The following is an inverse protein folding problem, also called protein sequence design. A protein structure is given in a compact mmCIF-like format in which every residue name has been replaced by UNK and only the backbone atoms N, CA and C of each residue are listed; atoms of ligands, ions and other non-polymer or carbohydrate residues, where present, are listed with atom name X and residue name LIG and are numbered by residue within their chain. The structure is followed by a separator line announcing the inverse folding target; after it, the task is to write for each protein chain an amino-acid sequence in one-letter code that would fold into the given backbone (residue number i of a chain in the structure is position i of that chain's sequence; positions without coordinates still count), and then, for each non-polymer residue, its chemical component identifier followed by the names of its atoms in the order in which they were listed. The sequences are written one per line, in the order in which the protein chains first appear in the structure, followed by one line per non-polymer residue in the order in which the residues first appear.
data_IF_322905741769
#
_entry.id   IF_322905741769
#
_cell.length_a   1.000
_cell.length_b   1.000
_cell.length_c   1.000
_cell.angle_alpha   90.00
_cell.angle_beta   90.00
_cell.angle_gamma   90.00
#
_symmetry.space_group_name_H-M   'P 1'
#
loop_
_entity.id
_entity.type
_entity.pdbx_description
1 polymer ?
#
# COMPACT_ATOMS: atom_id res chain seq x y z
N UNK A 1 17.77 6.29 -4.95
CA UNK A 1 16.87 6.32 -3.13
C UNK A 1 16.80 5.04 -3.19
N UNK A 2 17.48 4.55 -1.96
CA UNK A 2 16.98 3.14 -1.89
C UNK A 2 15.27 3.53 -0.38
N UNK A 3 14.16 3.57 -0.60
CA UNK A 3 13.15 3.85 0.18
C UNK A 3 13.04 2.26 1.14
N UNK A 4 13.34 3.15 2.42
CA UNK A 4 13.08 2.44 3.81
C UNK A 4 14.67 2.16 3.76
N UNK A 5 15.24 2.74 5.41
CA UNK A 5 16.67 2.76 5.59
C UNK A 5 16.25 1.26 6.59
N UNK A 6 17.12 0.81 6.19
CA UNK A 6 18.01 -0.54 6.84
C UNK A 6 16.68 -2.20 6.47
N UNK A 7 16.23 -1.42 5.29
CA UNK A 7 15.21 -2.69 4.74
C UNK A 7 15.18 -3.02 3.38
N UNK A 8 16.05 -4.13 3.22
CA UNK A 8 16.31 -4.67 1.77
C UNK A 8 15.05 -5.05 1.43
N UNK A 9 15.12 -4.60 -0.73
CA UNK A 9 14.11 -5.24 -1.53
C UNK A 9 14.08 -6.72 -1.62
N UNK A 10 13.32 -6.93 -1.80
CA UNK A 10 12.85 -8.19 -2.38
C UNK A 10 13.54 -8.62 -3.47
N UNK A 11 14.86 -9.75 -3.52
CA UNK A 11 15.12 -10.09 -4.92
C UNK A 11 14.48 -9.87 -6.26
N UNK A 12 13.77 -11.07 -6.27
CA UNK A 12 12.79 -11.24 -7.39
C UNK A 12 11.35 -11.63 -6.56
N UNK A 13 10.63 -11.32 -7.42
CA UNK A 13 9.30 -12.26 -7.29
C UNK A 13 8.96 -13.47 -7.99
N UNK A 14 8.00 -14.31 -7.99
CA UNK A 14 7.17 -14.24 -6.16
C UNK A 14 8.55 -14.23 -5.39
N UNK A 15 8.24 -13.96 -4.12
CA UNK A 15 9.06 -14.53 -3.14
C UNK A 15 8.18 -14.86 -1.96
N UNK A 16 9.38 -15.66 -1.27
CA UNK A 16 8.92 -16.98 0.13
C UNK A 16 9.19 -15.54 1.17
N UNK A 17 9.59 -14.98 1.78
CA UNK A 17 10.13 -13.79 2.40
C UNK A 17 9.18 -13.19 2.90
N UNK A 18 9.63 -12.18 4.00
CA UNK A 18 8.70 -11.59 4.52
C UNK A 18 9.20 -10.23 4.08
N UNK A 19 7.74 -9.33 4.04
CA UNK A 19 8.12 -7.98 3.51
C UNK A 19 7.21 -7.09 3.88
N UNK A 20 7.51 -5.97 4.01
CA UNK A 20 6.73 -4.74 4.57
C UNK A 20 6.30 -3.69 3.12
N UNK A 21 4.93 -4.01 2.86
CA UNK A 21 4.18 -3.49 1.64
C UNK A 21 3.24 -2.18 2.37
N UNK A 22 4.01 -0.84 1.04
CA UNK A 22 3.22 0.47 1.36
C UNK A 22 2.11 0.58 0.20
N UNK A 23 1.12 0.92 0.26
CA UNK A 23 0.12 1.36 -0.58
C UNK A 23 -0.58 2.55 -0.19
N UNK A 24 -0.51 3.38 -1.25
CA UNK A 24 -0.60 5.19 -1.24
C UNK A 24 -2.03 5.56 -1.46
N UNK A 25 -2.94 5.82 -0.58
CA UNK A 25 -4.21 5.83 -0.61
C UNK A 25 -4.85 7.31 -0.92
N UNK A 26 -3.77 7.95 -1.58
CA UNK A 26 -3.25 8.73 -2.21
C UNK A 26 -4.31 10.97 -1.23
N UNK A 27 -3.69 10.39 0.01
CA UNK A 27 -4.22 11.14 0.99
C UNK A 27 -3.61 12.54 0.81
N UNK A 28 -3.89 13.99 0.69
CA UNK A 28 -3.25 14.99 0.83
C UNK A 28 -2.30 15.31 2.11
N UNK A 29 -1.53 16.13 1.70
CA UNK A 29 -0.48 16.09 2.45
C UNK A 29 -0.95 16.90 4.12
N UNK A 30 -0.80 16.69 5.52
CA UNK A 30 -1.68 17.36 6.40
C UNK A 30 -1.05 19.02 5.83
N UNK A 31 -2.16 19.48 6.77
CA UNK A 31 -1.89 21.42 6.98
C UNK A 31 -0.89 21.20 7.19
N UNK A 32 -0.19 22.44 7.54
CA UNK A 32 0.87 23.08 8.24
C UNK A 32 0.90 23.92 9.43
N UNK A 33 -0.61 24.03 9.68
CA UNK A 33 -1.44 24.63 10.94
C UNK A 33 -2.36 23.72 11.23
N UNK A 34 -2.96 24.43 12.60
CA UNK A 34 -3.87 23.57 13.25
C UNK A 34 -5.18 23.95 12.76
N UNK A 35 -5.55 23.14 11.60
CA UNK A 35 -6.59 23.52 10.56
C UNK A 35 -7.54 22.39 11.21
N UNK A 36 -8.54 22.71 12.33
CA UNK A 36 -9.47 21.31 12.20
C UNK A 36 -10.12 20.82 11.21
N UNK A 37 -10.32 19.32 11.35
CA UNK A 37 -11.06 19.11 10.11
C UNK A 37 -12.20 19.27 9.54
N UNK A 38 -12.17 20.00 8.25
CA UNK A 38 -13.74 20.44 7.55
C UNK A 38 -13.92 19.38 6.62
N UNK A 39 -15.42 19.16 6.39
CA UNK A 39 -16.16 18.57 5.18
C UNK A 39 -15.67 19.53 3.74
N UNK A 40 -16.08 18.31 2.80
CA UNK A 40 -16.04 17.28 3.07
C UNK A 40 -14.89 16.37 2.41
N UNK A 41 -13.44 17.34 3.20
CA UNK A 41 -11.97 16.52 2.18
C UNK A 41 -11.43 16.82 3.47
N UNK A 42 -11.85 16.61 4.87
CA UNK A 42 -11.12 15.60 5.92
C UNK A 42 -11.23 13.85 5.49
N UNK A 43 -10.78 14.03 4.00
CA UNK A 43 -9.81 12.29 3.65
C UNK A 43 -11.17 11.21 4.51
N UNK A 44 -12.35 11.28 4.15
CA UNK A 44 -13.06 10.39 4.07
C UNK A 44 -12.53 8.70 4.67
N UNK A 45 -12.65 8.37 5.88
CA UNK A 45 -11.72 7.28 6.46
C UNK A 45 -11.58 6.33 5.51
N UNK A 46 -10.39 6.68 5.22
CA UNK A 46 -9.68 6.25 3.89
C UNK A 46 -8.92 4.56 4.20
N UNK A 47 -8.99 3.78 5.75
CA UNK A 47 -8.50 2.38 6.11
C UNK A 47 -8.92 1.53 5.26
N UNK A 48 -10.30 1.70 4.77
CA UNK A 48 -10.73 0.73 4.20
C UNK A 48 -10.51 0.66 2.66
N UNK A 49 -10.53 1.86 2.06
CA UNK A 49 -10.30 1.77 0.90
C UNK A 49 -9.33 1.20 0.51
N UNK A 50 -7.93 0.93 0.86
CA UNK A 50 -6.80 -0.46 0.36
C UNK A 50 -7.18 -1.57 0.55
N UNK A 51 -8.16 -2.12 0.88
CA UNK A 51 -9.16 -3.40 1.00
C UNK A 51 -9.64 -3.42 -0.29
N UNK A 52 -10.66 -2.66 -1.42
CA UNK A 52 -11.09 -3.01 -2.48
C UNK A 52 -10.03 -2.83 -3.42
N UNK A 53 -9.09 -2.38 -3.73
CA UNK A 53 -8.34 -2.52 -5.34
C UNK A 53 -8.40 -4.01 -5.61
N UNK A 54 -8.28 -4.89 -7.21
CA UNK A 54 -8.32 -5.82 -6.97
C UNK A 54 -6.32 -6.36 -7.15
N UNK A 55 -5.71 -5.04 -7.02
CA UNK A 55 -4.71 -5.25 -7.03
C UNK A 55 -4.15 -6.07 -5.48
N UNK A 56 -4.80 -5.05 -4.98
CA UNK A 56 -4.56 -5.53 -3.69
C UNK A 56 -4.98 -6.45 -2.87
N UNK A 57 -6.21 -7.14 -3.77
CA UNK A 57 -6.92 -8.37 -3.08
C UNK A 57 -6.25 -9.54 -3.55
N UNK A 58 -5.94 -9.34 -5.18
CA UNK A 58 -4.92 -10.31 -5.68
C UNK A 58 -3.73 -10.59 -4.07
N UNK A 59 -3.39 -9.62 -4.20
CA UNK A 59 -1.55 -9.88 -3.60
C UNK A 59 -2.12 -10.34 -2.20
N UNK A 60 -3.26 -10.14 -1.45
CA UNK A 60 -3.45 -10.74 0.03
C UNK A 60 -3.95 -12.41 -0.84
N UNK A 61 -4.92 -12.39 -1.77
CA UNK A 61 -4.74 -14.37 -2.02
C UNK A 61 -4.07 -14.88 -2.10
N UNK A 62 -2.52 -13.97 -3.04
CA UNK A 62 -1.76 -14.94 -3.14
C UNK A 62 -0.39 -15.18 -2.31
N UNK A 63 -0.53 -14.58 -1.12
CA UNK A 63 0.31 -14.18 0.18
C UNK A 63 -0.20 -14.76 0.97
N UNK A 64 -1.97 -15.47 1.28
CA UNK A 64 -2.44 -15.74 2.23
C UNK A 64 -2.82 -17.35 1.90
N UNK A 65 -2.43 -17.74 0.62
CA UNK A 65 -2.80 -18.90 0.55
C UNK A 65 -1.80 -20.02 0.83
N UNK A 66 -2.25 -21.50 0.95
CA UNK A 66 -1.10 -22.36 1.50
C UNK A 66 0.05 -22.75 0.90
N UNK A 67 0.45 -22.30 -0.40
CA UNK A 67 1.94 -22.06 -0.86
C UNK A 67 2.11 -20.53 -1.39
N UNK A 68 1.99 -19.95 -0.04
CA UNK A 68 1.97 -18.18 -0.63
C UNK A 68 2.68 -17.45 -0.37
N UNK A 69 3.06 -16.68 -1.44
CA UNK A 69 4.21 -15.82 -1.83
C UNK A 69 3.96 -14.43 -2.03
N UNK A 70 5.19 -13.56 -1.93
CA UNK A 70 4.65 -11.72 -2.40
C UNK A 70 5.33 -11.50 -3.56
N UNK A 71 4.01 -10.86 -4.57
CA UNK A 71 3.91 -11.52 -5.88
C UNK A 71 3.73 -9.84 -6.29
N UNK A 72 3.91 -9.48 -7.69
CA UNK A 72 4.03 -7.83 -7.75
C UNK A 72 2.61 -7.51 -8.54
N UNK A 73 1.92 -6.93 -8.10
CA UNK A 73 0.72 -6.56 -8.52
C UNK A 73 1.15 -5.26 -8.88
N UNK A 74 1.81 -4.57 -8.75
CA UNK A 74 2.27 -2.96 -9.16
C UNK A 74 2.79 -2.56 -9.83
N UNK A 75 3.60 -3.71 -10.86
CA UNK A 75 4.77 -3.86 -12.00
C UNK A 75 5.69 -2.67 -11.39
N UNK A 76 6.35 -3.30 -10.70
CA UNK A 76 7.78 -2.44 -10.04
C UNK A 76 7.35 -0.68 -9.39
N UNK A 77 6.40 -0.34 -9.69
CA UNK A 77 6.24 1.14 -9.34
C UNK A 77 5.04 1.01 -7.99
N UNK A 78 5.24 1.91 -7.56
CA UNK A 78 4.07 2.61 -6.12
C UNK A 78 2.66 1.76 -6.28
N UNK A 79 2.67 1.21 -5.50
CA UNK A 79 1.06 0.26 -5.43
C UNK A 79 0.36 1.86 -4.76
N UNK A 80 -1.09 2.31 -5.53
CA UNK A 80 -1.99 3.24 -5.45
C UNK A 80 -3.35 2.63 -5.47
N UNK A 81 -3.94 3.30 -4.31
CA UNK A 81 -5.76 3.42 -4.64
C UNK A 81 -5.79 4.23 -5.05
N UNK A 82 -7.46 3.86 -5.72
CA UNK A 82 -8.16 4.93 -6.38
C UNK A 82 -8.82 5.66 -5.25
N UNK A 83 -9.21 6.94 -5.64
CA UNK A 83 -10.14 7.85 -4.86
C UNK A 83 -11.13 7.46 -3.88
#
# INVERSE_FOLDING_TARGET
MMPYWGIDAAPSFPWNGSAIVIWNSRIPAPPSGNTPPFAPDCNSDRHSVVRRPPAAQLRKSEFLGPSGALVDTCGAAPCLAPF
#
